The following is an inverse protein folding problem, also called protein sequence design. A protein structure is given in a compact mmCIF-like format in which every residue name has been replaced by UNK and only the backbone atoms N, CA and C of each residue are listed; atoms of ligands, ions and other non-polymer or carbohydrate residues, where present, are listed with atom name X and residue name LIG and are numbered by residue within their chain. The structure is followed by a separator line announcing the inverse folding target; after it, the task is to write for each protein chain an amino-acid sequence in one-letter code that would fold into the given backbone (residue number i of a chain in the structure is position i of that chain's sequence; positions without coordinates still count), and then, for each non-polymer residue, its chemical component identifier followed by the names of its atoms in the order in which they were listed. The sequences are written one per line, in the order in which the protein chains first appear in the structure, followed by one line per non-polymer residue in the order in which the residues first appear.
data_IF_641427718325
#
_entry.id   IF_641427718325
#
_cell.length_a   1.000
_cell.length_b   1.000
_cell.length_c   1.000
_cell.angle_alpha   90.00
_cell.angle_beta   90.00
_cell.angle_gamma   90.00
#
_symmetry.space_group_name_H-M   'P 1'
#
loop_
_entity.id
_entity.type
_entity.pdbx_description
1 polymer ?
#
# COMPACT_ATOMS: atom_id res chain seq x y z
N UNK A 1 6.60 -13.19 14.80
CA UNK A 1 7.64 -11.43 14.49
C UNK A 1 6.30 -10.28 14.79
N UNK A 2 6.75 -9.48 15.92
CA UNK A 2 5.90 -8.75 16.27
C UNK A 2 5.99 -7.52 15.20
N UNK A 3 4.23 -6.92 14.59
CA UNK A 3 4.98 -6.13 13.49
C UNK A 3 3.93 -4.51 14.71
N UNK A 4 4.56 -3.64 14.34
CA UNK A 4 4.20 -2.40 15.15
C UNK A 4 3.42 -1.41 13.99
N UNK A 5 2.13 -1.90 13.60
CA UNK A 5 0.93 -1.33 12.67
C UNK A 5 -0.15 -0.99 13.45
N UNK A 6 -0.84 0.11 13.30
CA UNK A 6 -2.06 0.48 13.61
C UNK A 6 -2.89 0.75 12.47
N UNK A 7 -4.01 -0.34 12.54
CA UNK A 7 -5.05 -0.23 12.01
C UNK A 7 -6.47 0.19 12.58
N UNK A 8 -6.80 1.11 12.70
CA UNK A 8 -8.14 1.74 13.20
C UNK A 8 -9.05 1.80 12.48
N UNK A 9 -10.11 0.90 12.02
CA UNK A 9 -11.74 0.95 11.43
C UNK A 9 -12.68 1.50 12.52
N UNK A 10 -12.49 2.35 13.25
CA UNK A 10 -13.59 2.42 14.09
C UNK A 10 -14.79 3.49 13.41
N UNK A 11 -14.44 4.33 12.40
CA UNK A 11 -15.27 5.41 11.82
C UNK A 11 -15.64 4.08 10.60
N UNK A 12 -15.01 3.88 9.84
CA UNK A 12 -15.40 3.10 8.33
C UNK A 12 -14.62 1.65 8.54
N UNK A 13 -15.02 1.00 7.49
CA UNK A 13 -14.17 -0.52 7.44
C UNK A 13 -12.82 -0.51 6.93
N UNK A 14 -11.81 -0.87 7.22
CA UNK A 14 -10.80 -0.78 6.44
C UNK A 14 -10.36 -2.49 5.70
N UNK A 15 -10.28 -2.40 4.99
CA UNK A 15 -10.34 -3.73 3.98
C UNK A 15 -8.78 -4.55 3.38
N UNK A 16 -7.84 -5.48 3.33
CA UNK A 16 -7.28 -5.32 3.14
C UNK A 16 -7.09 -6.93 2.30
N UNK A 17 -6.82 -6.94 0.78
CA UNK A 17 -6.78 -7.94 -0.07
C UNK A 17 -5.92 -8.92 0.55
N UNK A 18 -6.26 -10.59 -0.18
CA UNK A 18 -5.28 -11.45 0.13
C UNK A 18 -4.06 -11.05 -0.46
N UNK A 19 -2.95 -11.75 -0.09
CA UNK A 19 -1.61 -11.43 -0.41
C UNK A 19 -0.86 -10.82 -0.09
N UNK A 20 -1.56 -9.51 0.27
CA UNK A 20 -0.93 -8.24 1.00
C UNK A 20 -0.66 -8.64 2.58
N UNK A 21 0.44 -7.11 2.13
CA UNK A 21 1.05 -6.97 3.75
C UNK A 21 1.47 -5.64 3.82
N UNK A 22 1.36 -5.49 5.25
CA UNK A 22 1.26 -3.81 5.88
C UNK A 22 2.42 -3.89 6.88
N UNK A 23 3.91 -3.27 6.42
CA UNK A 23 5.09 -3.20 7.00
C UNK A 23 4.82 -2.41 8.70
N UNK A 24 5.84 -2.61 9.42
CA UNK A 24 6.05 -1.75 10.17
C UNK A 24 6.16 -0.71 11.04
N UNK A 25 5.16 -0.20 11.69
CA UNK A 25 4.98 1.39 12.13
C UNK A 25 4.09 1.62 10.73
N UNK A 26 3.64 1.31 10.09
CA UNK A 26 2.20 1.77 9.73
C UNK A 26 1.21 2.06 10.50
N UNK A 27 0.42 3.35 9.86
CA UNK A 27 -0.75 3.51 10.23
C UNK A 27 -2.06 3.59 9.10
N UNK A 28 -3.14 2.81 9.57
CA UNK A 28 -3.94 2.99 8.40
C UNK A 28 -5.35 3.87 9.26
N UNK A 29 -6.14 4.13 8.91
CA UNK A 29 -6.91 4.57 9.19
C UNK A 29 -7.98 5.58 8.39
N UNK A 30 -9.29 6.07 8.75
CA UNK A 30 -10.57 6.10 7.83
C UNK A 30 -11.68 7.56 8.99
N UNK A 31 -12.03 7.89 7.37
CA UNK A 31 -12.73 9.46 7.76
C UNK A 31 -14.32 8.84 7.31
N UNK A 32 -15.56 9.33 8.26
CA UNK A 32 -16.52 8.93 7.71
C UNK A 32 -17.03 9.34 5.90
N UNK A 33 -17.42 8.65 5.65
CA UNK A 33 -17.95 7.99 3.94
C UNK A 33 -16.32 8.19 3.21
N UNK A 34 -15.25 7.50 3.74
CA UNK A 34 -13.77 7.16 3.47
C UNK A 34 -13.58 6.15 3.85
N UNK A 35 -13.93 4.81 3.32
CA UNK A 35 -13.39 3.65 4.14
C UNK A 35 -12.35 3.42 3.31
N UNK A 36 -11.72 2.28 3.89
CA UNK A 36 -9.84 2.31 3.54
C UNK A 36 -9.68 0.95 2.77
N UNK A 37 -9.94 1.34 1.76
CA UNK A 37 -9.33 -0.59 0.39
C UNK A 37 -8.58 -0.75 -0.12
N UNK A 38 -7.49 -1.77 0.25
CA UNK A 38 -6.30 -2.24 -0.10
C UNK A 38 -6.76 -3.57 -0.83
N UNK A 39 -5.99 -3.52 -2.27
CA UNK A 39 -6.32 -4.70 -3.37
C UNK A 39 -5.70 -5.78 -2.76
N UNK A 40 -5.61 -7.01 -4.26
CA UNK A 40 -4.68 -8.04 -3.69
C UNK A 40 -3.22 -7.71 -4.08
N UNK A 41 -2.45 -8.31 -3.43
CA UNK A 41 -0.89 -8.58 -3.36
C UNK A 41 -0.23 -6.83 -3.55
N UNK A 42 -0.77 -6.04 -2.72
CA UNK A 42 -0.10 -5.16 -1.94
C UNK A 42 0.80 -5.26 -1.21
N UNK A 43 2.08 -4.43 -1.40
CA UNK A 43 3.17 -4.13 -0.60
C UNK A 43 3.09 -2.91 -0.29
N UNK A 44 2.60 -2.69 1.52
CA UNK A 44 2.74 -1.26 1.69
C UNK A 44 3.87 -1.23 2.92
N UNK A 45 5.00 -0.42 2.19
CA UNK A 45 6.26 -0.24 2.87
C UNK A 45 6.07 0.16 4.66
N UNK A 46 6.86 0.52 5.32
CA UNK A 46 7.10 0.85 6.46
C UNK A 46 7.07 2.20 6.88
N UNK A 47 6.50 2.62 7.75
CA UNK A 47 6.23 4.26 8.51
C UNK A 47 4.92 4.35 7.23
N UNK A 48 4.10 4.07 6.13
CA UNK A 48 3.20 4.55 5.43
C UNK A 48 2.07 4.84 6.08
N UNK A 49 1.42 5.78 5.42
CA UNK A 49 -0.14 6.14 6.26
C UNK A 49 -0.64 6.12 5.35
N UNK A 50 -1.88 5.52 5.18
CA UNK A 50 -3.11 5.41 4.89
C UNK A 50 -4.04 6.02 5.36
N UNK A 51 -5.22 6.68 4.91
CA UNK A 51 -5.70 7.11 5.35
C UNK A 51 -7.63 7.65 4.60
N UNK A 52 -8.38 6.72 4.50
CA UNK A 52 -9.81 6.80 3.35
C UNK A 52 -9.42 6.77 2.22
N UNK A 53 -8.16 5.48 1.73
CA UNK A 53 -8.07 5.80 0.35
C UNK A 53 -8.33 4.16 -0.49
N UNK A 54 -7.99 4.46 -1.04
CA UNK A 54 -8.05 3.00 -2.14
C UNK A 54 -6.93 2.51 -3.02
N UNK A 55 -6.62 1.33 -2.77
CA UNK A 55 -5.14 0.76 -3.73
C UNK A 55 -5.34 -0.29 -4.21
N UNK A 56 -4.50 -0.50 -5.76
CA UNK A 56 -5.14 -1.16 -6.84
C UNK A 56 -4.25 -2.35 -6.72
N UNK A 57 -4.88 -3.55 -7.33
CA UNK A 57 -4.07 -4.94 -7.37
C UNK A 57 -2.03 -4.36 -7.51
N UNK A 58 -1.40 -5.32 -6.76
CA UNK A 58 0.12 -5.55 -6.82
C UNK A 58 0.36 -4.05 -7.39
N UNK A 59 -0.24 -3.03 -6.52
CA UNK A 59 0.75 -2.28 -6.21
C UNK A 59 1.87 -1.86 -4.99
N UNK A 60 2.68 -1.64 -4.68
CA UNK A 60 4.04 -1.12 -3.81
C UNK A 60 3.78 0.52 -3.99
N UNK A 61 3.80 0.37 -2.04
CA UNK A 61 3.71 1.86 -1.81
C UNK A 61 4.62 1.82 -0.77
N UNK A 62 5.65 3.13 -1.19
CA UNK A 62 7.23 2.98 -0.47
C UNK A 62 6.94 3.26 0.71
N UNK A 63 8.38 3.53 1.31
CA UNK A 63 8.62 3.39 2.81
C UNK A 63 8.13 4.79 3.44
N UNK A 64 7.35 5.38 4.33
CA UNK A 64 7.09 6.54 4.64
C UNK A 64 5.94 6.93 3.85
N UNK A 65 5.86 6.77 2.72
CA UNK A 65 4.35 7.60 2.02
C UNK A 65 3.54 8.28 2.47
N UNK A 66 2.63 9.24 2.55
CA UNK A 66 1.10 8.84 2.99
C UNK A 66 0.21 9.41 1.90
N UNK A 67 -0.92 8.49 1.63
CA UNK A 67 -2.13 8.58 0.56
C UNK A 67 -3.29 9.16 1.70
N UNK A 68 -3.83 10.25 1.16
CA UNK A 68 -4.82 10.82 1.69
C UNK A 68 -6.38 10.52 1.35
N UNK A 69 -7.25 10.91 2.03
CA UNK A 69 -9.23 10.65 2.25
C UNK A 69 -9.45 10.63 0.28
N UNK A 70 -10.07 9.46 0.40
CA UNK A 70 -10.66 9.44 -1.79
C UNK A 70 -9.53 9.66 -2.53
N UNK A 71 -8.46 9.30 -2.10
CA UNK A 71 -7.29 9.09 -3.64
C UNK A 71 -7.74 7.91 -3.61
N UNK A 72 -7.22 7.66 -5.49
CA UNK A 72 -7.25 5.88 -5.49
C UNK A 72 -5.62 5.80 -6.68
N UNK A 73 -5.12 4.92 -5.98
CA UNK A 73 -4.06 4.50 -6.81
C UNK A 73 -4.89 3.25 -7.81
N UNK A 74 -4.36 3.03 -9.21
CA UNK A 74 -4.56 2.30 -9.64
C UNK A 74 -3.86 0.86 -9.57
N UNK A 75 -3.88 -0.21 -10.41
CA UNK A 75 -2.99 -1.38 -10.49
C UNK A 75 -1.75 -1.39 -10.91
N UNK A 76 -1.10 -2.48 -10.45
CA UNK A 76 0.23 -2.34 -10.80
C UNK A 76 1.10 -0.90 -10.39
N UNK A 77 0.73 -0.05 -9.58
CA UNK A 77 1.19 1.27 -9.64
C UNK A 77 2.68 0.83 -8.52
N UNK A 78 3.60 1.84 -8.77
CA UNK A 78 4.93 1.87 -7.79
C UNK A 78 4.94 3.55 -6.88
N UNK A 79 4.47 3.49 -5.76
CA UNK A 79 4.45 4.87 -4.80
C UNK A 79 5.50 5.55 -4.51
N UNK A 80 6.75 6.21 -4.92
CA UNK A 80 8.09 6.23 -4.10
C UNK A 80 7.73 6.50 -2.51
N UNK A 81 9.09 6.47 -1.91
CA UNK A 81 9.22 6.52 -0.81
C UNK A 81 8.87 8.25 -0.14
N UNK A 82 8.29 8.23 1.17
CA UNK A 82 7.85 9.27 1.14
C UNK A 82 7.00 10.57 0.11
N UNK A 83 6.12 9.60 -0.89
CA UNK A 83 5.13 10.70 -1.87
C UNK A 83 4.51 11.17 -0.70
N UNK A 84 3.48 12.32 -1.44
CA UNK A 84 2.60 12.64 -0.65
C UNK A 84 1.37 12.47 -1.48
N UNK A 85 0.24 11.41 -1.78
CA UNK A 85 -0.94 11.78 -2.44
C UNK A 85 -1.85 12.36 -1.99
N UNK A 86 -2.45 13.31 -2.42
CA UNK A 86 -3.37 14.13 -1.70
C UNK A 86 -4.80 13.90 -1.98
N UNK A 87 -5.38 14.38 -1.51
CA UNK A 87 -7.44 13.79 -1.40
C UNK A 87 -7.64 14.02 -2.76
N UNK A 88 -8.02 13.29 -3.01
CA UNK A 88 -9.04 12.71 -4.07
C UNK A 88 -8.13 12.88 -5.83
N UNK A 89 -6.90 12.85 -5.12
CA UNK A 89 -5.77 12.39 -6.63
C UNK A 89 -6.39 10.81 -6.88
N UNK A 90 -6.19 11.25 -8.27
CA UNK A 90 -6.43 9.58 -8.80
C UNK A 90 -5.13 9.54 -9.47
N UNK A 91 -4.32 8.49 -9.69
CA UNK A 91 -3.27 7.67 -9.89
C UNK A 91 -3.81 6.94 -10.85
N UNK A 92 -3.86 7.01 -12.65
CA UNK A 92 -4.18 5.32 -13.37
C UNK A 92 -3.20 4.40 -13.00
N UNK A 93 -3.70 3.33 -13.77
CA UNK A 93 -2.68 2.27 -13.62
C UNK A 93 -1.64 2.31 -14.03
N UNK A 94 -0.45 0.90 -13.80
CA UNK A 94 0.82 1.73 -14.51
C UNK A 94 1.97 2.63 -14.25
N UNK A 95 1.45 2.73 -12.77
CA UNK A 95 1.88 4.51 -12.78
C UNK A 95 2.96 4.29 -11.47
N UNK A 96 4.31 5.40 -12.17
CA UNK A 96 5.53 5.46 -10.94
C UNK A 96 5.69 7.00 -10.62
N UNK A 97 5.00 7.16 -9.35
CA UNK A 97 4.67 8.36 -8.70
C UNK A 97 6.21 8.80 -7.85
N UNK A 98 6.62 9.70 -7.75
CA UNK A 98 7.68 10.25 -7.00
C UNK A 98 6.72 11.99 -6.10
N UNK A 99 7.18 12.01 -5.14
CA UNK A 99 7.31 13.51 -4.48
C UNK A 99 6.05 14.01 -3.85
N UNK A 100 6.39 15.00 -2.78
CA UNK A 100 5.46 15.75 -2.33
C UNK A 100 5.28 17.10 -2.87
N UNK A 101 4.52 17.36 -4.06
CA UNK A 101 3.27 16.28 -3.97
C UNK A 101 3.75 15.23 -4.56
N UNK A 102 2.93 14.21 -4.94
CA UNK A 102 3.40 13.10 -5.88
C UNK A 102 3.05 13.75 -7.42
N UNK A 103 3.93 13.07 -8.26
CA UNK A 103 3.42 13.29 -9.27
C UNK A 103 3.92 12.43 -10.12
N UNK A 104 2.94 11.77 -11.50
CA UNK A 104 3.43 10.74 -12.24
C UNK A 104 4.91 11.03 -12.93
N UNK A 105 5.54 10.45 -12.76
CA UNK A 105 6.73 10.46 -14.07
C UNK A 105 7.02 10.01 -14.98
N UNK A 106 6.28 8.65 -14.78
CA UNK A 106 6.43 7.73 -16.35
C UNK A 106 5.31 6.52 -15.78
N UNK A 107 5.43 5.55 -16.88
CA UNK A 107 4.90 4.22 -16.38
C UNK A 107 5.91 3.01 -16.08
N UNK A 108 5.11 2.19 -15.37
CA UNK A 108 5.82 1.04 -14.51
C UNK A 108 6.51 -0.15 -15.89
N UNK A 109 7.68 -0.01 -15.57
CA UNK A 109 8.39 -1.54 -16.54
C UNK A 109 7.75 -2.45 -15.73
N UNK A 110 7.72 -3.65 -17.54
CA UNK A 110 7.17 -4.44 -17.15
C UNK A 110 8.01 -5.44 -16.00
N UNK A 111 9.49 -5.16 -16.22
CA UNK A 111 10.18 -6.14 -15.34
C UNK A 111 10.54 -5.23 -13.58
N UNK A 112 9.67 -4.11 -13.13
CA UNK A 112 9.76 -3.57 -12.27
C UNK A 112 8.29 -4.04 -11.34
N UNK A 113 7.48 -4.47 -12.60
CA UNK A 113 6.06 -5.16 -12.22
C UNK A 113 6.62 -6.45 -11.90
N UNK A 114 7.11 -6.92 -12.12
CA UNK A 114 7.72 -8.70 -11.97
C UNK A 114 8.42 -8.86 -10.53
N UNK A 115 9.56 -7.49 -10.55
CA UNK A 115 10.27 -7.34 -9.29
C UNK A 115 9.12 -7.10 -7.59
N UNK A 116 8.36 -6.20 -7.88
CA UNK A 116 6.89 -5.83 -6.91
C UNK A 116 6.39 -7.06 -6.65
N UNK A 117 6.36 -7.93 -7.94
CA UNK A 117 5.42 -9.31 -7.19
C UNK A 117 6.25 -10.04 -6.69
N UNK A 118 7.13 -9.93 -7.12
CA UNK A 118 8.51 -11.15 -6.59
C UNK A 118 8.83 -10.56 -5.24
N UNK A 119 8.81 -9.84 -4.58
CA UNK A 119 8.77 -9.43 -3.42
C UNK A 119 7.56 -9.36 -2.23
N UNK A 120 6.56 -9.15 -2.88
CA UNK A 120 5.37 -9.32 -1.96
C UNK A 120 5.37 -11.21 -1.86
N UNK A 121 5.52 -11.68 -3.35
CA UNK A 121 5.47 -13.17 -2.86
C UNK A 121 7.00 -13.71 -1.58
N UNK A 122 7.86 -12.63 -1.76
CA UNK A 122 8.37 -13.03 -0.56
C UNK A 122 7.67 -12.98 0.88
N UNK A 123 7.57 -12.09 1.16
CA UNK A 123 6.47 -11.88 2.40
C UNK A 123 5.87 -13.30 2.60
N UNK A 124 4.92 -13.30 1.43
CA UNK A 124 3.78 -14.25 1.48
C UNK A 124 4.75 -15.47 2.22
N UNK A 125 5.75 -15.82 1.62
CA UNK A 125 6.42 -17.30 1.92
C UNK A 125 7.49 -17.04 3.70
N UNK A 126 7.53 -15.88 3.45
CA UNK A 126 7.99 -15.83 5.17
C UNK A 126 6.77 -15.76 6.29
N UNK A 127 5.56 -15.19 5.81
CA UNK A 127 4.51 -15.10 6.74
C UNK A 127 4.41 -16.71 7.14
N UNK A 128 4.64 -17.42 5.86
CA UNK A 128 3.70 -18.88 6.13
C UNK A 128 5.48 -19.71 6.78
N UNK A 129 6.53 -19.39 6.28
CA UNK A 129 7.47 -19.87 7.09
C UNK A 129 7.59 -19.73 8.87
N UNK A 130 7.17 -18.27 9.17
CA UNK A 130 7.51 -18.26 10.58
C UNK A 130 5.58 -18.63 11.23
N UNK A 131 4.83 -18.40 10.97
CA UNK A 131 3.30 -19.58 11.37
C UNK A 131 3.88 -20.86 11.69
N UNK A 132 4.57 -21.56 11.37
CA UNK A 132 5.18 -22.41 11.37
C UNK A 132 6.04 -22.58 12.61
N UNK A 133 6.86 -21.77 12.76
CA UNK A 133 7.72 -21.89 13.81
C UNK A 133 7.35 -21.25 15.29
N UNK A 134 6.08 -20.58 14.91
CA UNK A 134 5.40 -19.75 16.76
C UNK A 134 4.66 -20.71 16.87
N UNK A 135 3.95 -22.22 16.24
CA UNK A 135 3.28 -22.47 16.94
C UNK A 135 3.87 -24.02 16.61
#
# INVERSE_FOLDING_TARGET
MYKRQTLRGDIENIHIGEGSNVQDGCVLHTDPGCPLKVGKDVTIGHLVMLHGCTIGDNSLIGIGAVILNKANIGKNCIIGAKALITENKVIPDNSLVVGSPGKVVREVTEEEKKAVWENTKHYQDNWKKYSKSIF
#
